data_IF_101934212851
#
_entry.id   IF_101934212851
#
_cell.length_a   1.000
_cell.length_b   1.000
_cell.length_c   1.000
_cell.angle_alpha   90.00
_cell.angle_beta   90.00
_cell.angle_gamma   90.00
#
_symmetry.space_group_name_H-M   'P 1'
#
loop_
_entity.id
_entity.type
_entity.pdbx_description
1 polymer ?
#
# COMPACT_ATOMS: atom_id res chain seq x y z
N UNK A 1 9.09 2.44 -7.22
CA UNK A 1 9.36 2.81 -8.46
C UNK A 1 9.19 4.31 -8.08
N UNK A 2 10.39 5.64 -8.97
CA UNK A 2 10.19 6.98 -8.92
C UNK A 2 9.71 7.61 -9.50
N UNK A 3 9.21 6.90 -11.34
CA UNK A 3 9.04 7.58 -12.41
C UNK A 3 8.52 6.94 -13.04
N UNK A 4 7.59 7.32 -14.05
CA UNK A 4 6.28 7.00 -14.81
C UNK A 4 6.03 7.35 -15.76
N UNK A 5 6.51 7.31 -17.10
CA UNK A 5 6.05 7.74 -18.35
C UNK A 5 4.47 7.97 -18.93
N UNK A 6 3.75 8.96 -19.15
CA UNK A 6 2.53 8.81 -19.58
C UNK A 6 2.78 8.95 -21.08
N UNK A 7 2.08 8.07 -22.04
CA UNK A 7 1.60 8.37 -23.34
C UNK A 7 1.39 9.68 -23.78
N UNK A 8 1.05 10.30 -23.06
CA UNK A 8 0.44 12.35 -23.37
C UNK A 8 2.69 12.50 -23.54
N UNK A 9 3.29 12.60 -22.74
CA UNK A 9 4.69 12.42 -22.82
C UNK A 9 4.78 13.57 -21.62
N UNK A 10 3.98 13.68 -20.51
CA UNK A 10 4.09 13.74 -18.70
C UNK A 10 5.00 12.48 -18.35
N UNK A 11 5.75 12.99 -17.27
CA UNK A 11 6.36 11.48 -16.30
C UNK A 11 5.89 12.24 -14.82
N UNK A 12 4.81 11.22 -14.47
CA UNK A 12 4.52 11.20 -13.10
C UNK A 12 5.45 10.91 -12.28
N UNK A 13 6.29 11.26 -11.13
CA UNK A 13 7.02 11.18 -10.08
C UNK A 13 6.39 11.05 -8.98
N UNK A 14 7.32 9.61 -8.49
CA UNK A 14 6.62 8.91 -7.49
C UNK A 14 7.78 9.06 -6.29
N UNK A 15 8.18 10.17 -5.76
CA UNK A 15 9.19 10.10 -5.20
C UNK A 15 8.84 11.03 -3.75
N UNK A 16 8.07 11.39 -3.44
CA UNK A 16 7.14 11.88 -1.71
C UNK A 16 6.32 11.44 -1.73
N UNK A 17 6.13 11.18 -0.29
CA UNK A 17 4.44 10.90 0.40
C UNK A 17 3.40 11.86 0.13
N UNK A 18 2.04 11.30 -0.06
CA UNK A 18 0.99 11.81 0.07
C UNK A 18 0.61 12.82 -1.55
N UNK A 19 0.97 11.81 -2.53
CA UNK A 19 0.56 12.28 -3.64
C UNK A 19 -0.71 11.68 -4.07
N UNK A 20 -1.58 13.07 -4.63
CA UNK A 20 -2.87 13.53 -5.02
C UNK A 20 -3.18 12.77 -5.79
N UNK A 21 -2.59 12.10 -6.80
CA UNK A 21 -2.94 11.53 -7.67
C UNK A 21 -2.29 9.92 -8.14
N UNK A 22 -2.15 9.40 -6.52
CA UNK A 22 -1.61 7.99 -6.21
C UNK A 22 -2.76 7.52 -5.85
N UNK A 23 -3.08 6.02 -5.56
CA UNK A 23 -3.66 5.50 -5.47
C UNK A 23 -3.76 4.24 -5.04
N UNK A 24 -4.20 3.19 -4.10
CA UNK A 24 -3.87 2.09 -3.71
C UNK A 24 -5.29 1.45 -3.93
N UNK A 25 -5.36 0.59 -5.23
CA UNK A 25 -6.56 -0.39 -5.04
C UNK A 25 -6.50 -1.95 -4.59
N UNK A 26 -7.77 -1.81 -3.43
CA UNK A 26 -7.51 -3.56 -2.68
C UNK A 26 -8.55 -4.41 -3.61
N UNK A 27 -8.60 -5.25 -4.17
CA UNK A 27 -9.60 -6.09 -5.32
C UNK A 27 -10.48 -6.83 -4.36
N UNK A 28 -11.81 -6.93 -4.18
CA UNK A 28 -12.88 -7.01 -3.82
C UNK A 28 -12.68 -8.77 -3.11
N UNK A 29 -12.00 -9.24 -4.16
CA UNK A 29 -11.60 -10.84 -3.83
C UNK A 29 -10.98 -10.79 -2.44
N UNK A 30 -10.55 -10.14 -2.16
CA UNK A 30 -9.20 -9.72 -1.25
C UNK A 30 -9.74 -8.86 0.19
N UNK A 31 -10.40 -8.33 -0.32
CA UNK A 31 -11.11 -7.07 1.20
C UNK A 31 -11.52 -7.75 2.12
N UNK A 32 -12.40 -8.90 1.94
CA UNK A 32 -12.75 -9.92 3.34
C UNK A 32 -11.82 -10.41 4.43
N UNK A 33 -11.27 -10.91 3.32
CA UNK A 33 -9.91 -11.90 3.26
C UNK A 33 -8.67 -11.26 4.61
N UNK A 34 -8.73 -9.68 3.90
CA UNK A 34 -8.14 -9.00 4.24
C UNK A 34 -8.09 -8.86 6.10
N UNK A 35 -9.23 -7.76 6.09
CA UNK A 35 -9.71 -7.69 7.54
C UNK A 35 -9.93 -8.36 8.34
N UNK A 36 -10.60 -10.00 7.53
CA UNK A 36 -10.00 -11.15 8.63
C UNK A 36 -8.43 -11.17 9.01
N UNK A 37 -7.67 -10.99 8.38
CA UNK A 37 -6.27 -11.32 8.65
C UNK A 37 -5.66 -10.50 9.40
N UNK A 38 -6.43 -9.13 9.15
CA UNK A 38 -5.93 -7.89 10.23
C UNK A 38 -6.41 -8.16 11.70
N UNK A 39 -7.66 -8.47 11.97
CA UNK A 39 -8.04 -8.81 13.23
C UNK A 39 -7.50 -9.70 13.91
N UNK A 40 -7.41 -10.95 13.01
CA UNK A 40 -6.77 -11.95 13.54
C UNK A 40 -5.36 -11.66 14.44
N UNK A 41 -4.51 -11.34 13.42
CA UNK A 41 -3.08 -10.99 13.32
C UNK A 41 -3.07 -9.81 14.78
N UNK A 42 -4.25 -9.13 14.30
CA UNK A 42 -3.40 -7.79 15.40
C UNK A 42 -4.12 -8.24 17.20
N UNK A 43 -5.33 -9.50 16.97
CA UNK A 43 -5.24 -9.76 18.26
C UNK A 43 -4.15 -10.94 18.88
N UNK A 44 -4.03 -12.10 17.65
CA UNK A 44 -2.67 -12.62 18.14
C UNK A 44 -1.32 -11.72 18.67
N UNK A 45 -0.79 -10.78 18.08
CA UNK A 45 -0.09 -9.58 18.87
C UNK A 45 -0.36 -9.11 20.11
N UNK A 46 -0.90 -9.06 20.22
CA UNK A 46 -1.89 -8.34 21.52
C UNK A 46 -1.88 -9.63 22.76
N UNK A 47 -2.79 -10.78 22.56
CA UNK A 47 -1.96 -11.94 23.59
C UNK A 47 -0.74 -12.18 23.27
N UNK A 48 0.33 -11.80 22.42
CA UNK A 48 1.40 -12.27 22.82
C UNK A 48 2.36 -11.13 23.51
N UNK A 49 1.77 -9.87 23.73
CA UNK A 49 2.57 -9.12 24.32
C UNK A 49 2.09 -9.11 25.91
N UNK A 50 0.28 -9.68 25.96
CA UNK A 50 0.14 -9.56 27.52
C UNK A 50 0.93 -10.96 28.21
N UNK A 51 0.93 -11.97 27.11
CA UNK A 51 2.24 -13.09 27.68
C UNK A 51 3.44 -13.15 27.93
N UNK A 52 4.07 -11.93 27.34
CA UNK A 52 5.60 -11.85 27.62
C UNK A 52 6.22 -12.51 26.53
N UNK A 53 5.50 -13.00 25.48
CA UNK A 53 5.86 -13.53 24.69
C UNK A 53 6.24 -13.04 22.83
N UNK A 54 6.33 -12.05 23.55
CA UNK A 54 6.17 -10.85 21.87
C UNK A 54 7.52 -11.43 20.94
N UNK A 55 8.63 -11.92 21.40
CA UNK A 55 9.63 -12.28 20.32
C UNK A 55 9.55 -13.62 19.85
N UNK A 56 8.77 -14.60 20.32
CA UNK A 56 8.49 -15.46 19.25
C UNK A 56 7.18 -15.51 18.52
N UNK A 57 6.52 -14.54 18.94
CA UNK A 57 5.39 -14.01 17.68
C UNK A 57 6.11 -13.73 16.94
N UNK A 58 7.43 -12.85 16.63
CA UNK A 58 8.18 -12.12 15.56
C UNK A 58 8.77 -13.66 15.17
N UNK A 59 9.56 -14.64 15.30
CA UNK A 59 10.11 -15.29 15.00
C UNK A 59 9.13 -16.53 14.11
N UNK A 60 8.10 -16.82 14.67
CA UNK A 60 6.91 -17.47 14.06
C UNK A 60 6.56 -16.36 12.73
N UNK A 61 6.73 -15.66 12.67
CA UNK A 61 6.54 -14.49 11.32
C UNK A 61 7.40 -14.25 10.47
N UNK A 62 8.42 -14.95 10.72
CA UNK A 62 10.09 -14.68 10.22
C UNK A 62 10.64 -13.27 9.72
N UNK A 63 10.45 -12.68 11.26
CA UNK A 63 11.45 -11.31 11.42
C UNK A 63 12.43 -11.28 11.74
N UNK A 64 13.70 -10.69 11.60
CA UNK A 64 14.89 -11.00 11.47
C UNK A 64 15.64 -10.68 13.18
N UNK A 65 16.23 -10.94 13.92
CA UNK A 65 16.73 -10.80 15.16
C UNK A 65 17.05 -9.36 14.99
N UNK A 66 17.37 -8.80 13.86
CA UNK A 66 18.01 -7.43 13.53
C UNK A 66 16.80 -6.20 14.49
N UNK A 67 15.52 -6.64 13.40
CA UNK A 67 14.44 -6.38 13.27
C UNK A 67 13.99 -6.03 15.61
N UNK A 68 13.74 -6.97 15.59
CA UNK A 68 13.58 -7.77 17.47
C UNK A 68 14.10 -6.57 17.92
N UNK A 69 15.83 -6.40 17.48
CA UNK A 69 16.41 -5.45 18.52
C UNK A 69 16.44 -4.59 18.93
N UNK A 70 15.59 -3.98 17.45
CA UNK A 70 15.18 -2.25 17.29
C UNK A 70 14.51 -1.75 18.66
N UNK A 71 13.37 -2.93 19.14
CA UNK A 71 12.60 -2.38 19.99
C UNK A 71 11.93 -1.47 19.91
N UNK A 72 10.75 -1.77 18.84
CA UNK A 72 9.68 -0.46 18.45
C UNK A 72 9.03 -0.73 19.41
N UNK A 73 7.56 0.69 19.45
CA UNK A 73 6.70 0.62 19.67
C UNK A 73 5.95 -0.45 19.21
N UNK A 74 4.52 -0.93 19.82
CA UNK A 74 3.33 -1.65 19.57
C UNK A 74 2.98 -1.05 18.36
N UNK A 75 2.66 0.43 18.46
CA UNK A 75 2.25 0.73 16.95
C UNK A 75 3.13 0.50 15.76
N UNK A 76 4.39 0.91 15.69
CA UNK A 76 5.50 1.07 14.90
C UNK A 76 5.35 -0.74 14.13
N UNK A 77 5.72 -1.44 15.47
CA UNK A 77 5.08 -2.99 15.00
C UNK A 77 3.74 -3.18 14.49
N UNK A 78 2.84 -3.60 14.91
CA UNK A 78 1.63 -2.77 13.62
C UNK A 78 1.39 -2.46 12.38
N UNK A 79 2.22 -0.93 12.41
CA UNK A 79 1.89 -0.44 11.17
C UNK A 79 3.12 -1.08 10.44
N UNK A 80 4.25 -1.85 10.36
CA UNK A 80 5.24 -1.96 9.91
C UNK A 80 4.48 -3.70 8.93
N UNK A 81 3.64 -4.45 10.00
CA UNK A 81 3.68 -5.61 9.27
C UNK A 81 1.80 -5.85 8.96
N UNK A 82 0.95 -5.09 8.78
CA UNK A 82 0.31 -4.74 8.46
C UNK A 82 0.33 -3.47 7.09
N UNK A 83 1.12 -3.00 7.08
CA UNK A 83 1.02 -2.11 5.48
C UNK A 83 1.96 -3.23 5.05
N UNK A 84 2.95 -4.48 5.31
CA UNK A 84 3.42 -5.13 4.59
C UNK A 84 2.17 -6.21 3.97
N UNK A 85 1.67 -6.40 4.34
CA UNK A 85 0.56 -7.19 4.05
C UNK A 85 -0.37 -6.36 2.90
N UNK A 86 -0.35 -5.29 3.21
CA UNK A 86 -1.41 -4.41 2.24
C UNK A 86 -0.95 -4.57 0.94
N UNK A 87 0.57 -3.50 1.17
CA UNK A 87 1.38 -3.76 -0.25
C UNK A 87 1.47 -4.40 -1.22
N UNK A 88 1.32 -6.73 -0.23
CA UNK A 88 1.41 -7.33 -1.13
C UNK A 88 -0.10 -7.09 -1.90
N UNK A 89 -0.78 -7.00 -1.48
CA UNK A 89 -2.47 -6.97 -1.12
C UNK A 89 -3.11 -6.14 -2.73
N UNK A 90 -2.41 -5.08 -2.48
CA UNK A 90 -2.94 -3.78 -3.20
C UNK A 90 -2.20 -4.07 -4.77
N UNK A 91 -2.98 -3.29 -5.83
CA UNK A 91 -1.93 -2.51 -6.81
C UNK A 91 -1.93 -0.92 -7.28
N UNK A 92 -1.10 -0.35 -7.37
CA UNK A 92 -0.70 1.22 -7.63
C UNK A 92 -1.36 1.59 -8.83
N UNK A 93 -2.33 2.56 -8.41
CA UNK A 93 -2.86 3.61 -9.42
C UNK A 93 -2.38 4.83 -9.68
N UNK A 94 -2.31 5.57 -10.43
CA UNK A 94 -1.95 6.96 -10.95
C UNK A 94 -3.12 7.82 -11.80
N UNK A 95 -3.42 8.74 -11.68
CA UNK A 95 -3.94 9.63 -12.52
C UNK A 95 -3.12 10.58 -13.41
N UNK A 96 -2.82 10.75 -14.59
CA UNK A 96 -1.85 12.11 -14.97
C UNK A 96 -2.57 13.20 -14.64
N UNK A 97 -1.85 13.78 -14.32
CA UNK A 97 -2.28 14.94 -14.22
C UNK A 97 -2.00 15.93 -15.09
N UNK A 98 -2.05 15.90 -16.26
CA UNK A 98 -1.50 16.14 -17.55
C UNK A 98 -2.85 15.64 -18.85
N UNK A 99 -3.08 14.46 -19.08
CA UNK A 99 -4.65 14.42 -19.66
C UNK A 99 -5.39 13.45 -19.28
N UNK A 100 -5.07 12.88 -18.13
CA UNK A 100 -6.13 12.25 -16.93
C UNK A 100 -6.20 10.95 -16.85
N UNK A 101 -5.27 10.23 -18.01
CA UNK A 101 -5.17 8.88 -17.93
C UNK A 101 -5.14 7.89 -16.69
N UNK A 102 -5.24 7.19 -16.66
CA UNK A 102 -4.98 6.07 -15.69
C UNK A 102 -3.95 5.18 -15.84
N UNK A 103 -3.29 4.75 -15.03
CA UNK A 103 -2.08 3.89 -15.25
C UNK A 103 -2.39 2.57 -13.62
N UNK A 104 -2.62 1.48 -14.03
CA UNK A 104 -2.67 0.43 -13.13
C UNK A 104 -1.80 -0.40 -13.54
N UNK A 105 -1.36 -0.75 -12.04
CA UNK A 105 -0.60 -1.82 -11.97
C UNK A 105 -0.92 -3.38 -11.93
N UNK A 106 -0.49 -4.08 -13.16
CA UNK A 106 -0.11 -5.43 -12.92
C UNK A 106 0.02 -6.13 -11.65
N UNK A 107 -0.05 -7.50 -11.48
CA UNK A 107 -0.01 -8.04 -10.41
C UNK A 107 1.54 -8.19 -10.21
N UNK A 108 2.16 -9.05 -11.14
CA UNK A 108 2.73 -9.93 -11.22
C UNK A 108 4.02 -9.27 -11.62
N UNK A 109 4.16 -8.40 -12.79
CA UNK A 109 5.66 -7.92 -13.31
C UNK A 109 5.71 -6.50 -13.49
N UNK A 110 4.88 -5.69 -12.55
CA UNK A 110 4.55 -4.10 -12.39
C UNK A 110 4.57 -3.42 -13.03
N UNK A 111 4.34 -4.22 -14.06
CA UNK A 111 3.63 -3.77 -15.16
C UNK A 111 2.60 -2.90 -15.11
N UNK A 112 2.76 -1.36 -16.11
CA UNK A 112 1.26 -0.49 -16.08
C UNK A 112 0.42 -0.64 -17.10
N UNK A 113 -1.06 -0.88 -17.22
CA UNK A 113 -2.10 -0.94 -18.33
C UNK A 113 -2.68 0.65 -18.30
N UNK A 114 -2.39 1.11 -19.37
CA UNK A 114 -3.14 2.55 -19.29
C UNK A 114 -4.69 2.45 -19.93
N UNK A 115 -5.09 3.32 -19.16
CA UNK A 115 -6.62 3.98 -19.70
C UNK A 115 -6.88 5.26 -19.98
N UNK A 116 -7.64 5.78 -21.13
CA UNK A 116 -7.87 7.40 -21.50
C UNK A 116 -8.99 7.52 -20.73
N UNK A 117 -9.83 8.54 -20.14
CA UNK A 117 -10.84 8.87 -19.61
C UNK A 117 -11.76 9.51 -21.02
N UNK A 118 -13.18 8.86 -20.94
CA UNK A 118 -13.77 8.80 -21.97
C UNK A 118 -13.88 10.19 -22.39
N UNK A 119 -14.14 11.57 -21.15
CA UNK A 119 -14.34 12.70 -21.67
C UNK A 119 -13.18 13.59 -22.00
N UNK A 120 -11.98 12.87 -22.10
CA UNK A 120 -10.44 13.00 -22.59
C UNK A 120 -9.70 14.36 -21.58
N UNK A 121 -10.55 14.57 -20.27
CA UNK A 121 -10.09 15.39 -19.19
C UNK A 121 -9.43 14.65 -18.13
N UNK A 122 -8.60 15.83 -17.58
CA UNK A 122 -8.03 15.47 -16.02
C UNK A 122 -9.26 15.44 -15.00
N UNK A 123 -10.01 13.91 -13.89
CA UNK A 123 -10.67 14.31 -13.34
C UNK A 123 -11.11 13.69 -12.02
N UNK A 124 -9.52 14.32 -11.47
CA UNK A 124 -9.24 14.10 -10.41
C UNK A 124 -10.03 13.28 -9.33
N UNK A 125 -9.64 12.28 -10.06
CA UNK A 125 -10.57 10.70 -9.39
C UNK A 125 -10.66 10.64 -8.13
N UNK A 126 -9.51 10.68 -7.94
CA UNK A 126 -9.17 10.00 -6.32
C UNK A 126 -9.65 11.90 -5.42
N UNK A 127 -9.82 12.29 -5.57
CA UNK A 127 -10.77 13.66 -5.25
C UNK A 127 -9.86 13.63 -3.99
N UNK A 128 -8.45 13.69 -3.55
CA UNK A 128 -8.45 13.79 -2.08
C UNK A 128 -7.41 15.27 -2.20
N UNK A 129 -8.00 15.89 -1.45
CA UNK A 129 -7.25 17.54 -0.79
C UNK A 129 -5.74 16.54 0.00
N UNK A 130 -4.41 17.20 -0.05
CA UNK A 130 -3.81 16.49 0.77
C UNK A 130 -4.23 16.94 2.24
N UNK A 131 -3.96 15.55 3.18
CA UNK A 131 -4.22 15.67 4.82
C UNK A 131 -3.34 16.50 4.87
N UNK A 132 -3.63 17.44 5.90
CA UNK A 132 -2.74 18.14 7.08
C UNK A 132 -2.48 17.58 8.15
#
# INVERSE_FOLDING_TARGET
MSKLACKCGHVISDTTDNIPRKGHVLPDVRYETFFVWLTEETQSYVEAVQAGCVEQWFVARGYAQDYIDLKLSHGDVLHDHIHAQFCKLTRTMYECEACGRIHMETREDHHFWSYAPDNGKVNAILGAAPVD
#
